data_IF_229699234005
#
_entry.id   IF_229699234005
#
_cell.length_a   1.000
_cell.length_b   1.000
_cell.length_c   1.000
_cell.angle_alpha   90.00
_cell.angle_beta   90.00
_cell.angle_gamma   90.00
#
_symmetry.space_group_name_H-M   'P 1'
#
loop_
_entity.id
_entity.type
_entity.pdbx_description
1 polymer ?
#
# COMPACT_ATOMS: atom_id res chain seq x y z
N UNK A 1 15.92 -35.26 19.83
CA UNK A 1 17.49 -34.31 19.60
C UNK A 1 17.03 -32.60 19.39
N UNK A 2 17.29 -31.98 20.23
CA UNK A 2 17.29 -30.74 20.60
C UNK A 2 18.20 -30.31 19.43
N UNK A 3 17.64 -29.86 18.29
CA UNK A 3 18.13 -29.15 17.14
C UNK A 3 18.08 -27.67 17.65
N UNK A 4 19.28 -26.75 18.54
CA UNK A 4 19.38 -25.86 19.06
C UNK A 4 19.69 -25.04 17.82
N UNK A 5 18.43 -24.42 17.32
CA UNK A 5 18.47 -23.17 16.10
C UNK A 5 19.17 -21.85 16.49
N UNK A 6 20.40 -21.58 16.37
CA UNK A 6 21.05 -20.58 16.16
C UNK A 6 20.40 -19.36 15.03
N UNK A 7 19.44 -19.13 15.58
CA UNK A 7 18.13 -18.16 14.82
C UNK A 7 19.41 -16.68 14.93
N UNK A 8 20.13 -16.24 13.52
CA UNK A 8 20.77 -15.19 13.25
C UNK A 8 19.73 -13.92 13.39
N UNK A 9 20.07 -12.99 14.15
CA UNK A 9 18.82 -11.95 15.14
C UNK A 9 19.51 -10.89 13.61
N UNK A 10 20.59 -10.62 12.58
CA UNK A 10 21.18 -9.86 12.11
C UNK A 10 20.34 -10.30 10.67
N UNK A 11 20.52 -11.49 10.19
CA UNK A 11 19.50 -11.79 9.06
C UNK A 11 18.28 -12.07 9.38
N UNK A 12 17.13 -11.91 10.30
CA UNK A 12 16.02 -11.75 11.01
C UNK A 12 15.85 -10.06 10.38
N UNK A 13 16.89 -9.04 10.88
CA UNK A 13 16.39 -7.68 11.27
C UNK A 13 16.71 -7.22 9.65
N UNK A 14 17.25 -7.69 9.06
CA UNK A 14 17.65 -7.28 7.13
C UNK A 14 16.79 -7.58 6.65
N UNK A 15 15.99 -9.12 6.95
CA UNK A 15 15.28 -9.62 6.19
C UNK A 15 14.09 -8.91 6.20
N UNK A 16 13.36 -8.20 7.26
CA UNK A 16 12.15 -7.53 7.67
C UNK A 16 12.29 -6.34 7.11
N UNK A 17 13.58 -5.58 7.28
CA UNK A 17 13.93 -4.17 6.61
C UNK A 17 13.42 -4.29 5.38
N UNK A 18 13.96 -5.09 4.32
CA UNK A 18 14.07 -5.62 3.14
C UNK A 18 12.69 -6.25 2.42
N UNK A 19 11.70 -7.02 3.37
CA UNK A 19 10.43 -7.40 3.27
C UNK A 19 9.38 -6.47 3.01
N UNK A 20 9.67 -5.30 4.27
CA UNK A 20 9.06 -4.04 4.31
C UNK A 20 8.81 -3.08 3.40
N UNK A 21 10.72 -2.95 2.75
CA UNK A 21 10.86 -1.99 1.51
C UNK A 21 10.10 -2.48 -0.10
N UNK A 22 10.56 -3.83 0.13
CA UNK A 22 9.89 -4.56 -1.25
C UNK A 22 8.33 -4.51 -1.22
N UNK A 23 7.68 -4.65 -0.17
CA UNK A 23 5.89 -4.58 -0.15
C UNK A 23 5.73 -2.95 -0.46
N UNK A 24 6.39 -1.51 0.25
CA UNK A 24 6.30 -0.14 -0.31
C UNK A 24 6.37 -0.01 -1.89
N UNK A 25 7.38 -1.03 -2.60
CA UNK A 25 7.73 -0.40 -4.04
C UNK A 25 6.59 -1.46 -4.41
N UNK A 26 6.63 -2.41 -4.54
CA UNK A 26 4.85 -3.22 -4.59
C UNK A 26 3.43 -2.55 -4.90
N UNK A 27 3.16 -2.49 -3.76
CA UNK A 27 2.34 -1.23 -3.18
C UNK A 27 2.12 -0.05 -4.00
N UNK A 28 3.18 0.69 -4.38
CA UNK A 28 3.37 1.79 -5.37
C UNK A 28 3.10 1.65 -6.48
N UNK A 29 3.97 0.37 -6.49
CA UNK A 29 4.07 0.29 -8.46
C UNK A 29 2.31 -0.29 -8.79
N UNK A 30 1.65 -1.35 -8.04
CA UNK A 30 0.12 -1.30 -7.97
C UNK A 30 -0.26 0.08 -8.09
N UNK A 31 -0.62 0.95 -7.40
CA UNK A 31 -1.62 2.24 -7.04
C UNK A 31 -1.30 2.86 -8.20
N UNK A 32 0.33 2.99 -8.37
CA UNK A 32 0.26 3.93 -10.13
C UNK A 32 -0.40 3.23 -11.33
N UNK A 33 -0.05 1.85 -11.40
CA UNK A 33 -0.93 0.90 -12.57
C UNK A 33 -2.39 1.04 -12.52
N UNK A 34 -3.34 1.09 -11.29
CA UNK A 34 -4.36 1.80 -11.42
C UNK A 34 -4.84 3.12 -11.59
N UNK A 35 -3.74 3.68 -11.34
CA UNK A 35 -4.19 5.04 -11.82
C UNK A 35 -3.96 5.64 -13.52
N UNK A 36 -2.76 4.91 -13.78
CA UNK A 36 -2.62 4.63 -15.53
C UNK A 36 -3.76 4.09 -16.11
N UNK A 37 -4.44 2.72 -15.52
CA UNK A 37 -5.45 2.61 -16.35
C UNK A 37 -6.80 3.50 -16.46
N UNK A 38 -7.19 4.19 -14.83
CA UNK A 38 -8.24 4.69 -14.94
C UNK A 38 -7.89 5.59 -15.72
N UNK A 39 -6.83 6.81 -16.31
CA UNK A 39 -6.66 7.09 -17.34
C UNK A 39 -6.87 7.09 -18.73
N UNK A 40 -6.68 5.23 -18.54
CA UNK A 40 -6.98 4.82 -20.21
C UNK A 40 -5.99 4.29 -21.28
N UNK A 41 -4.75 5.07 -20.70
CA UNK A 41 -3.47 5.49 -21.23
C UNK A 41 -3.24 3.43 -22.19
N UNK A 42 -3.85 2.42 -21.41
CA UNK A 42 -3.46 1.33 -22.01
C UNK A 42 -4.71 0.61 -22.71
N UNK A 43 -6.07 0.81 -22.79
CA UNK A 43 -6.98 0.44 -23.55
C UNK A 43 -8.32 1.05 -23.88
N UNK A 44 -8.04 2.26 -24.44
CA UNK A 44 -9.43 3.01 -24.95
C UNK A 44 -9.24 4.40 -25.22
N UNK A 45 -10.14 5.13 -25.50
CA UNK A 45 -10.35 7.01 -25.77
C UNK A 45 -9.20 7.36 -24.44
N UNK A 46 -7.66 7.17 -24.49
CA UNK A 46 -6.82 8.10 -23.40
C UNK A 46 -7.56 8.96 -22.69
N UNK A 47 -7.64 9.78 -21.99
CA UNK A 47 -8.06 10.96 -21.35
C UNK A 47 -7.29 12.49 -21.85
N UNK A 48 -5.40 12.16 -22.24
CA UNK A 48 -4.83 13.14 -23.35
C UNK A 48 -5.64 12.98 -24.72
N UNK A 49 -6.38 11.85 -25.13
CA UNK A 49 -6.50 11.50 -26.84
C UNK A 49 -7.74 12.51 -26.79
N UNK A 50 -9.08 12.79 -25.87
CA UNK A 50 -10.05 14.02 -25.65
C UNK A 50 -9.87 14.96 -25.41
N UNK A 51 -8.96 15.37 -24.83
CA UNK A 51 -8.00 16.50 -24.57
C UNK A 51 -7.70 16.66 -25.94
N UNK A 52 -6.90 15.97 -26.44
CA UNK A 52 -5.85 17.36 -27.38
C UNK A 52 -7.34 17.26 -29.29
N UNK A 53 -8.42 16.29 -28.82
CA UNK A 53 -9.11 16.46 -29.82
C UNK A 53 -10.10 17.67 -29.37
N UNK A 54 -10.42 18.14 -28.35
CA UNK A 54 -10.83 18.82 -27.65
C UNK A 54 -9.91 20.36 -28.17
N UNK A 55 -8.94 20.37 -27.76
CA UNK A 55 -8.03 21.28 -28.57
C UNK A 55 -7.74 21.90 -30.29
N UNK A 56 -7.72 20.84 -31.10
CA UNK A 56 -7.80 20.48 -32.26
C UNK A 56 -9.08 20.96 -32.67
N UNK A 57 -10.65 20.67 -32.07
CA UNK A 57 -11.70 21.39 -32.37
C UNK A 57 -11.64 22.87 -32.23
N UNK A 58 -10.66 23.32 -30.52
CA UNK A 58 -10.55 24.82 -31.12
C UNK A 58 -10.29 25.45 -31.64
N UNK A 59 -8.89 24.84 -32.33
CA UNK A 59 -8.28 25.70 -33.62
C UNK A 59 -8.83 25.44 -34.79
N UNK A 60 -9.68 24.59 -35.22
CA UNK A 60 -10.57 24.48 -36.53
C UNK A 60 -12.09 25.49 -36.27
N UNK A 61 -12.25 25.73 -35.33
CA UNK A 61 -13.09 26.74 -35.05
C UNK A 61 -12.45 28.34 -35.12
N UNK A 62 -11.63 28.41 -34.71
CA UNK A 62 -10.68 29.83 -34.78
C UNK A 62 -10.23 30.40 -36.40
N UNK A 63 -10.75 29.11 -37.20
CA UNK A 63 -10.11 29.47 -38.83
C UNK A 63 -11.41 29.52 -39.38
N UNK A 64 -12.04 28.95 -38.67
CA UNK A 64 -13.51 29.44 -39.49
C UNK A 64 -15.11 29.61 -38.44
N UNK A 65 -15.02 30.75 -37.50
CA UNK A 65 -15.94 31.00 -36.54
C UNK A 65 -17.38 31.09 -36.93
N UNK A 66 -18.15 30.99 -38.30
CA UNK A 66 -19.23 31.60 -38.59
C UNK A 66 -19.60 29.81 -39.46
N UNK A 67 -18.97 28.85 -39.16
CA UNK A 67 -19.25 27.79 -40.15
C UNK A 67 -19.90 26.80 -39.16
N UNK A 68 -21.32 26.24 -38.94
CA UNK A 68 -21.84 25.23 -38.25
C UNK A 68 -21.57 23.93 -37.93
N UNK A 69 -20.18 23.83 -38.99
CA UNK A 69 -19.80 22.52 -38.67
C UNK A 69 -18.51 22.57 -37.33
N UNK A 70 -17.75 23.84 -37.77
CA UNK A 70 -16.99 23.99 -36.80
C UNK A 70 -17.51 24.12 -35.27
N UNK A 71 -18.51 24.44 -34.99
CA UNK A 71 -19.39 24.81 -33.91
C UNK A 71 -19.47 23.81 -33.25
N UNK A 72 -20.51 22.96 -34.24
CA UNK A 72 -20.96 21.65 -33.98
C UNK A 72 -20.15 20.74 -33.68
N UNK A 73 -18.76 20.60 -33.72
CA UNK A 73 -17.76 19.67 -33.93
C UNK A 73 -17.10 19.98 -31.96
N UNK A 74 -16.77 21.44 -31.89
CA UNK A 74 -16.42 22.10 -31.20
C UNK A 74 -17.35 21.50 -29.71
N UNK A 75 -18.81 21.59 -29.48
CA UNK A 75 -19.75 20.67 -28.62
C UNK A 75 -19.64 19.71 -28.56
N UNK A 76 -19.66 18.55 -29.60
CA UNK A 76 -19.18 17.20 -29.67
C UNK A 76 -17.92 17.20 -28.59
N UNK A 77 -16.83 17.73 -29.07
CA UNK A 77 -15.67 17.16 -28.92
C UNK A 77 -15.48 17.26 -26.93
N UNK A 78 -16.28 18.74 -27.07
CA UNK A 78 -15.92 19.20 -25.77
C UNK A 78 -16.97 18.21 -24.52
N UNK A 79 -18.22 18.03 -25.03
CA UNK A 79 -18.68 16.79 -24.57
C UNK A 79 -18.22 15.66 -24.08
N UNK A 80 -17.86 15.22 -25.28
CA UNK A 80 -16.83 13.61 -24.88
C UNK A 80 -15.70 13.80 -24.20
N UNK A 81 -14.96 15.28 -23.87
CA UNK A 81 -13.85 15.44 -22.73
C UNK A 81 -14.48 16.15 -21.81
N UNK A 82 -15.80 16.10 -20.99
CA UNK A 82 -16.00 16.49 -19.72
C UNK A 82 -16.50 15.30 -19.35
N UNK A 83 -17.18 14.09 -20.75
CA UNK A 83 -17.95 13.33 -20.08
C UNK A 83 -16.36 12.12 -19.78
N UNK A 84 -15.54 12.06 -20.11
CA UNK A 84 -14.16 11.61 -19.92
C UNK A 84 -13.91 11.78 -18.56
N UNK A 85 -13.64 13.48 -18.43
CA UNK A 85 -13.16 13.83 -17.27
C UNK A 85 -13.83 13.47 -16.01
N UNK A 86 -15.19 13.37 -15.99
CA UNK A 86 -15.99 12.79 -15.22
C UNK A 86 -16.07 11.27 -14.78
N UNK A 87 -15.58 10.55 -16.10
CA UNK A 87 -15.52 9.08 -15.79
C UNK A 87 -14.06 9.21 -14.55
N UNK A 88 -13.09 9.76 -15.45
CA UNK A 88 -11.34 9.51 -14.42
C UNK A 88 -11.52 9.65 -12.83
N UNK A 89 -12.66 11.12 -13.13
CA UNK A 89 -12.53 11.47 -11.76
C UNK A 89 -13.72 10.32 -10.44
N UNK A 90 -14.74 10.07 -11.30
CA UNK A 90 -15.23 8.63 -10.20
C UNK A 90 -14.64 7.46 -10.26
N UNK A 91 -13.96 7.36 -11.03
CA UNK A 91 -13.04 6.17 -11.01
C UNK A 91 -11.94 5.73 -10.02
N UNK A 92 -10.61 7.16 -10.02
CA UNK A 92 -10.06 7.54 -8.96
C UNK A 92 -10.77 7.91 -7.64
N UNK A 93 -12.26 8.52 -7.51
CA UNK A 93 -12.83 8.89 -6.20
C UNK A 93 -13.06 7.29 -5.81
N UNK A 94 -13.20 6.36 -6.65
CA UNK A 94 -13.83 4.95 -5.97
C UNK A 94 -12.49 4.21 -5.10
N UNK A 95 -11.63 4.18 -6.17
CA UNK A 95 -10.41 3.84 -5.92
C UNK A 95 -10.24 4.16 -4.79
N UNK A 96 -9.73 5.69 -4.55
CA UNK A 96 -9.53 6.26 -3.21
C UNK A 96 -10.27 5.84 -1.74
N UNK A 97 -11.20 5.59 -2.08
CA UNK A 97 -12.63 4.92 -0.98
C UNK A 97 -12.19 3.50 -0.83
N UNK A 98 -11.84 2.59 -1.65
CA UNK A 98 -11.31 1.55 -1.54
C UNK A 98 -9.88 1.15 -0.97
N UNK A 99 -8.74 2.28 -1.59
CA UNK A 99 -7.44 2.44 -0.36
C UNK A 99 -8.01 2.55 0.94
N UNK A 100 -8.81 3.72 1.42
CA UNK A 100 -8.90 4.10 2.84
C UNK A 100 -9.33 3.01 3.43
N UNK A 101 -10.48 1.88 2.93
CA UNK A 101 -11.06 0.99 3.46
C UNK A 101 -9.51 -0.07 3.57
N UNK A 102 -8.44 0.11 2.69
CA UNK A 102 -7.35 -0.98 2.75
C UNK A 102 -7.22 -0.74 4.01
N UNK A 103 -6.72 0.94 4.29
CA UNK A 103 -5.77 1.53 5.20
C UNK A 103 -6.60 0.82 6.69
N UNK A 104 -7.62 1.44 6.79
CA UNK A 104 -8.43 0.49 8.06
C UNK A 104 -8.20 -0.67 8.36
N UNK A 105 -8.02 -1.83 7.50
CA UNK A 105 -8.22 -3.26 7.56
C UNK A 105 -6.53 -3.45 8.09
N UNK A 106 -6.04 -2.92 7.38
CA UNK A 106 -4.45 -2.96 8.01
C UNK A 106 -3.71 -2.47 9.62
N UNK A 107 -4.47 -1.21 9.58
CA UNK A 107 -4.73 -0.87 11.06
C UNK A 107 -5.45 -1.99 12.12
N UNK A 108 -6.74 -2.21 11.75
CA UNK A 108 -7.09 -3.44 12.72
C UNK A 108 -5.74 -5.04 12.61
N UNK A 109 -5.78 -5.00 11.70
CA UNK A 109 -4.52 -5.99 11.56
C UNK A 109 -3.06 -5.64 12.33
N UNK A 110 -2.47 -4.80 12.45
CA UNK A 110 -1.93 -4.01 13.01
C UNK A 110 -1.77 -4.08 14.91
N UNK A 111 -2.91 -3.57 15.19
CA UNK A 111 -3.87 -4.11 16.26
C UNK A 111 -3.86 -4.79 17.14
N UNK A 112 -4.29 -6.16 16.28
CA UNK A 112 -4.56 -7.65 16.15
C UNK A 112 -3.12 -8.24 16.71
N UNK A 113 -2.61 -7.67 16.03
CA UNK A 113 -0.63 -8.32 15.68
C UNK A 113 -0.23 -8.39 17.26
N UNK A 114 -0.18 -6.85 17.29
CA UNK A 114 0.35 -5.98 18.64
C UNK A 114 -0.16 -6.88 19.96
N UNK A 115 -1.39 -7.29 19.78
CA UNK A 115 -2.31 -7.81 21.22
C UNK A 115 -1.95 -9.74 21.07
N UNK A 116 -1.83 -10.33 20.19
CA UNK A 116 -0.93 -11.70 19.54
C UNK A 116 0.72 -11.38 20.65
N UNK A 117 1.18 -10.84 20.16
CA UNK A 117 2.49 -10.16 20.62
C UNK A 117 2.65 -10.40 22.28
N UNK A 118 1.84 -9.38 22.54
CA UNK A 118 2.00 -8.92 23.98
C UNK A 118 1.65 -10.95 24.97
N UNK A 119 0.60 -11.39 23.80
CA UNK A 119 0.52 -12.40 24.63
C UNK A 119 1.04 -13.79 24.22
N UNK A 120 1.95 -14.09 23.45
CA UNK A 120 3.26 -14.90 23.18
C UNK A 120 4.34 -14.69 23.92
N UNK A 121 4.65 -12.77 24.08
CA UNK A 121 5.31 -12.90 25.42
C UNK A 121 5.50 -13.07 26.73
N UNK A 122 4.15 -13.15 26.72
CA UNK A 122 3.93 -13.75 28.57
C UNK A 122 3.88 -14.77 28.44
N UNK A 123 3.47 -15.54 27.27
CA UNK A 123 3.65 -17.12 27.55
C UNK A 123 5.31 -17.70 27.35
N UNK A 124 6.05 -17.15 26.79
CA UNK A 124 7.52 -17.23 26.28
C UNK A 124 8.24 -17.16 27.43
N UNK A 125 7.84 -16.00 28.27
CA UNK A 125 8.21 -15.53 29.81
C UNK A 125 7.83 -16.89 30.90
N UNK A 126 6.81 -17.21 30.81
CA UNK A 126 6.30 -18.32 31.85
C UNK A 126 6.54 -19.50 31.76
N UNK A 127 7.00 -19.90 30.55
CA UNK A 127 7.82 -20.99 30.19
C UNK A 127 9.09 -21.43 30.55
N UNK A 128 9.65 -20.28 29.85
CA UNK A 128 11.30 -19.66 30.22
C UNK A 128 11.96 -19.68 31.21
N UNK A 129 11.22 -18.75 32.13
CA UNK A 129 11.43 -18.35 33.61
C UNK A 129 12.16 -19.51 34.50
N UNK A 130 11.56 -20.64 34.29
CA UNK A 130 12.41 -21.68 34.88
C UNK A 130 14.15 -21.82 34.57
N UNK A 131 14.10 -22.09 33.48
CA UNK A 131 15.44 -21.93 32.51
C UNK A 131 15.77 -23.67 31.99
N UNK A 132 14.72 -23.65 32.18
CA UNK A 132 14.95 -25.42 31.66
C UNK A 132 14.61 -25.89 30.15
N UNK A 133 13.39 -25.41 30.06
CA UNK A 133 12.74 -25.28 28.83
C UNK A 133 12.59 -23.85 27.89
N UNK A 134 12.38 -24.10 26.64
CA UNK A 134 12.43 -23.07 25.36
C UNK A 134 11.59 -23.14 25.04
N UNK A 135 10.40 -22.01 24.46
CA UNK A 135 8.88 -22.30 23.77
C UNK A 135 9.62 -22.22 22.68
N UNK A 136 10.33 -22.78 21.54
CA UNK A 136 10.57 -22.54 20.59
C UNK A 136 8.72 -22.33 19.67
N UNK A 137 8.10 -23.29 19.99
CA UNK A 137 7.22 -23.44 19.05
C UNK A 137 6.08 -21.51 19.42
N UNK A 138 6.51 -21.45 20.50
CA UNK A 138 5.82 -20.01 20.63
C UNK A 138 6.51 -19.13 20.35
N UNK A 139 7.98 -19.25 20.16
CA UNK A 139 8.82 -17.89 19.57
C UNK A 139 8.67 -18.24 17.69
N UNK A 140 8.43 -18.88 17.37
CA UNK A 140 8.16 -19.56 16.06
C UNK A 140 6.71 -18.67 15.54
N UNK A 141 6.09 -18.81 16.36
CA UNK A 141 4.85 -17.94 16.21
C UNK A 141 4.94 -16.85 16.44
N UNK A 142 5.83 -16.38 16.96
CA UNK A 142 5.61 -14.62 17.25
C UNK A 142 6.30 -14.20 15.79
N UNK A 143 7.38 -15.18 15.65
CA UNK A 143 8.34 -14.61 14.47
C UNK A 143 7.40 -13.99 13.63
N UNK A 144 6.56 -14.82 13.05
CA UNK A 144 5.99 -15.14 11.75
C UNK A 144 5.33 -13.94 12.05
N UNK A 145 4.74 -13.36 13.12
CA UNK A 145 3.60 -12.65 13.11
C UNK A 145 4.47 -10.91 13.40
N UNK A 146 5.60 -10.95 13.50
CA UNK A 146 6.70 -10.05 13.58
C UNK A 146 7.28 -9.85 11.72
N UNK A 147 6.88 -11.13 11.36
CA UNK A 147 7.45 -10.94 9.62
C UNK A 147 6.61 -10.33 9.10
N UNK A 148 5.40 -10.53 8.71
CA UNK A 148 3.89 -10.01 8.77
C UNK A 148 3.66 -8.59 9.09
N UNK A 149 4.05 -8.39 10.73
CA UNK A 149 4.09 -7.02 10.96
C UNK A 149 5.10 -6.04 9.70
N UNK A 150 6.19 -6.43 9.62
CA UNK A 150 6.97 -5.62 8.62
C UNK A 150 6.91 -5.47 7.27
N UNK A 151 5.94 -6.41 6.86
CA UNK A 151 5.17 -6.29 5.77
C UNK A 151 3.99 -5.22 5.49
N UNK A 152 3.78 -4.69 6.26
CA UNK A 152 2.36 -3.88 6.57
C UNK A 152 2.98 -2.46 7.20
N UNK A 153 4.24 -2.32 7.85
CA UNK A 153 4.69 -0.82 8.62
C UNK A 153 6.43 -1.07 8.63
N UNK A 154 6.96 -0.23 8.86
CA UNK A 154 8.14 0.64 8.77
C UNK A 154 8.92 -0.10 9.98
N UNK A 155 9.03 -0.87 10.83
CA UNK A 155 9.24 -1.45 12.01
C UNK A 155 10.83 -1.75 12.67
N UNK A 156 11.00 -1.33 13.80
CA UNK A 156 12.16 -2.10 14.35
C UNK A 156 11.69 -2.96 15.15
N UNK A 157 12.65 -3.85 15.55
CA UNK A 157 12.35 -4.85 17.00
C UNK A 157 13.52 -4.94 18.06
N UNK A 158 13.80 -5.25 19.44
CA UNK A 158 14.41 -5.60 19.98
C UNK A 158 14.24 -6.70 20.75
N UNK A 159 14.72 -7.75 21.11
CA UNK A 159 14.79 -8.61 22.40
C UNK A 159 15.50 -8.53 23.65
N UNK A 160 14.57 -8.78 24.61
CA UNK A 160 15.43 -8.44 25.68
C UNK A 160 16.19 -9.71 26.20
N UNK A 161 16.75 -9.40 27.35
CA UNK A 161 17.34 -10.75 27.88
C UNK A 161 16.32 -11.69 28.35
N UNK A 162 15.20 -11.27 28.76
CA UNK A 162 14.24 -12.56 29.34
C UNK A 162 13.15 -13.17 27.97
N UNK A 163 13.75 -13.01 26.86
CA UNK A 163 13.18 -13.08 25.40
C UNK A 163 12.09 -12.87 25.10
N UNK A 164 11.59 -11.39 25.21
CA UNK A 164 10.41 -10.56 25.18
C UNK A 164 11.01 -9.67 24.33
N UNK A 165 9.87 -9.61 23.17
CA UNK A 165 10.05 -8.51 22.26
C UNK A 165 8.95 -7.38 22.58
N UNK A 166 9.98 -6.51 22.07
CA UNK A 166 9.33 -4.68 21.99
C UNK A 166 9.41 -4.28 20.91
N UNK A 167 8.39 -3.99 20.05
CA UNK A 167 8.23 -3.24 18.81
C UNK A 167 8.11 -1.74 18.61
N UNK A 168 8.74 -0.64 18.73
CA UNK A 168 8.66 0.70 18.66
C UNK A 168 8.12 0.98 17.19
N UNK A 169 6.92 1.72 17.13
CA UNK A 169 6.40 2.06 15.94
C UNK A 169 7.01 3.48 15.45
N UNK A 170 7.90 3.62 14.65
CA UNK A 170 8.12 5.09 14.15
C UNK A 170 7.01 5.82 13.47
N UNK A 171 6.53 6.78 14.57
CA UNK A 171 5.99 7.87 13.72
C UNK A 171 6.48 8.61 12.59
N UNK A 172 6.68 8.58 11.47
CA UNK A 172 6.88 9.46 10.61
C UNK A 172 5.94 10.22 10.21
N UNK A 173 6.04 11.51 10.95
CA UNK A 173 5.53 12.56 10.41
C UNK A 173 5.14 12.74 8.99
N UNK A 174 3.93 12.45 8.00
CA UNK A 174 4.72 13.21 7.06
C UNK A 174 3.73 14.40 7.17
N UNK A 175 4.46 15.39 7.75
CA UNK A 175 4.22 16.52 7.24
C UNK A 175 3.95 17.53 5.86
N UNK A 176 3.22 16.66 4.96
CA UNK A 176 2.34 17.86 3.81
C UNK A 176 2.57 19.28 3.70
#
# INVERSE_FOLDING_TARGET
>A
CIRDRVRDYFLDKTYRKESGRSMFYEVSTEVMEEVESQLGELNGEAFQTTMTDFWTAIQELSKDPSSSVTQGMLVQRATEFVQRAGAVYSGLSSYQNNLNTQIKQNVDKINKYGNQLLTLNDQIRAIESGGIEHANDLRDARNQILDELAELTNMTFSEDRYGSVSVPVSYTHLTL
#
